data_IF_476396563150
#
_entry.id   IF_476396563150
#
_cell.length_a   1.000
_cell.length_b   1.000
_cell.length_c   1.000
_cell.angle_alpha   90.00
_cell.angle_beta   90.00
_cell.angle_gamma   90.00
#
_symmetry.space_group_name_H-M   'P 1'
#
loop_
_entity.id
_entity.type
_entity.pdbx_description
1 polymer ?
#
# COMPACT_ATOMS: atom_id res chain seq x y z
N UNK A 1 -18.15 -10.07 35.19
CA UNK A 1 -17.73 -10.42 33.46
C UNK A 1 -17.38 -9.12 32.72
N UNK A 2 -16.69 -8.72 32.39
CA UNK A 2 -16.54 -7.74 31.53
C UNK A 2 -17.57 -7.79 30.10
N UNK A 3 -18.35 -6.66 29.80
CA UNK A 3 -18.59 -6.57 28.70
C UNK A 3 -17.48 -6.59 27.55
N UNK A 4 -16.43 -6.07 27.90
CA UNK A 4 -15.77 -6.24 26.70
C UNK A 4 -15.59 -7.64 25.97
N UNK A 5 -14.84 -8.48 27.72
CA UNK A 5 -14.97 -9.83 27.01
C UNK A 5 -16.00 -10.45 26.06
N UNK A 6 -17.06 -9.88 25.46
CA UNK A 6 -18.13 -10.25 24.62
C UNK A 6 -18.01 -10.18 23.66
N UNK A 7 -17.22 -8.71 23.56
CA UNK A 7 -17.36 -8.48 21.95
C UNK A 7 -16.08 -8.65 21.03
N UNK A 8 -15.03 -9.61 21.43
CA UNK A 8 -14.03 -10.18 20.81
C UNK A 8 -14.26 -11.35 20.10
N UNK A 9 -15.12 -12.33 20.50
CA UNK A 9 -15.92 -13.25 20.33
C UNK A 9 -17.19 -12.75 18.82
N UNK A 10 -17.85 -11.44 18.76
CA UNK A 10 -18.74 -11.20 17.72
C UNK A 10 -18.35 -10.93 16.46
N UNK A 11 -17.07 -10.86 16.61
CA UNK A 11 -16.41 -10.30 15.42
C UNK A 11 -16.18 -11.16 13.86
N UNK A 12 -17.28 -10.65 13.39
CA UNK A 12 -17.37 -11.64 11.80
C UNK A 12 -16.17 -11.19 11.17
N UNK A 13 -15.91 -12.54 10.18
CA UNK A 13 -14.98 -12.74 9.39
C UNK A 13 -15.02 -11.78 8.18
N UNK A 14 -15.98 -10.71 8.13
CA UNK A 14 -15.99 -9.71 7.27
C UNK A 14 -15.86 -8.31 8.19
N UNK A 15 -14.83 -7.31 7.49
CA UNK A 15 -14.53 -6.47 8.61
C UNK A 15 -15.71 -5.42 8.62
N UNK A 16 -16.05 -4.59 9.78
CA UNK A 16 -17.14 -4.42 10.43
C UNK A 16 -16.90 -2.57 9.53
N UNK A 17 -15.54 -1.99 9.17
CA UNK A 17 -15.50 -0.62 8.22
C UNK A 17 -14.50 -1.38 7.23
N UNK A 18 -14.60 -0.63 6.00
CA UNK A 18 -13.69 -1.08 4.84
C UNK A 18 -12.39 0.27 5.47
N UNK A 19 -11.13 -0.82 5.18
CA UNK A 19 -10.09 0.37 5.19
C UNK A 19 -10.22 1.31 4.29
N UNK A 20 -9.75 2.65 4.54
CA UNK A 20 -9.65 3.88 3.63
C UNK A 20 -8.40 3.68 2.62
N UNK A 21 -8.47 3.31 1.38
CA UNK A 21 -7.01 3.03 0.15
C UNK A 21 -7.33 4.10 -0.84
N UNK A 22 -6.24 4.73 -1.04
CA UNK A 22 -6.04 5.59 -2.23
C UNK A 22 -6.34 4.99 -3.83
N UNK A 23 -7.28 5.37 -4.19
CA UNK A 23 -7.45 5.15 -5.64
C UNK A 23 -8.93 3.91 -5.49
N UNK A 24 -9.15 3.54 -4.16
CA UNK A 24 -10.44 2.74 -4.54
C UNK A 24 -11.52 3.28 -3.29
N UNK A 25 -12.76 3.55 -4.20
CA UNK A 25 -14.12 3.77 -3.42
C UNK A 25 -14.66 2.38 -3.12
N UNK A 26 -14.80 2.09 -1.89
CA UNK A 26 -15.21 0.83 -1.85
C UNK A 26 -16.93 1.37 -0.93
N UNK A 27 -17.67 0.45 -1.22
CA UNK A 27 -18.62 0.04 -0.42
C UNK A 27 -19.36 -1.69 -0.49
N UNK A 28 -19.71 -1.76 0.97
CA UNK A 28 -20.24 -2.93 1.23
C UNK A 28 -21.80 -2.90 1.82
N UNK A 29 -22.68 -3.14 0.84
CA UNK A 29 -24.17 -3.20 1.55
C UNK A 29 -24.31 -4.67 2.25
N UNK A 30 -25.05 -4.73 3.08
CA UNK A 30 -25.27 -5.67 4.14
C UNK A 30 -26.79 -5.92 4.98
N UNK A 31 -27.61 -7.18 4.57
CA UNK A 31 -28.76 -7.56 5.40
C UNK A 31 -28.45 -7.83 6.74
N UNK A 32 -29.50 -7.65 7.79
CA UNK A 32 -29.69 -8.21 9.13
C UNK A 32 -29.52 -9.37 9.55
N UNK A 33 -28.52 -10.49 8.35
CA UNK A 33 -28.30 -11.50 8.96
C UNK A 33 -26.41 -11.90 8.77
N UNK A 34 -26.11 -12.01 10.51
CA UNK A 34 -25.06 -12.41 10.30
C UNK A 34 -24.18 -13.67 9.41
N UNK A 35 -22.74 -13.30 8.54
CA UNK A 35 -22.00 -14.04 7.88
C UNK A 35 -21.53 -15.58 8.98
N UNK A 36 -21.37 -16.55 9.24
CA UNK A 36 -20.82 -17.74 10.13
C UNK A 36 -19.84 -18.43 9.88
N UNK A 37 -19.86 -18.31 8.26
CA UNK A 37 -19.20 -19.39 7.39
C UNK A 37 -18.26 -18.67 6.43
N UNK A 38 -18.78 -17.31 5.74
CA UNK A 38 -18.36 -16.18 4.62
C UNK A 38 -17.72 -15.51 5.69
N UNK A 39 -16.10 -15.45 4.91
CA UNK A 39 -15.34 -14.00 5.30
C UNK A 39 -14.87 -13.41 4.01
N UNK A 40 -14.39 -11.77 3.94
CA UNK A 40 -14.01 -10.85 3.08
C UNK A 40 -12.97 -10.26 4.19
N UNK A 41 -12.21 -10.05 3.13
CA UNK A 41 -10.77 -8.99 3.70
C UNK A 41 -9.98 -8.24 2.57
N UNK A 42 -10.36 -6.86 2.49
CA UNK A 42 -9.95 -6.09 1.85
C UNK A 42 -8.60 -5.58 2.99
N UNK A 43 -6.92 -5.15 2.03
CA UNK A 43 -5.93 -5.56 3.20
C UNK A 43 -5.02 -4.84 2.26
N UNK A 44 -4.27 -3.43 2.46
CA UNK A 44 -3.04 -2.61 1.49
C UNK A 44 -2.41 -3.75 1.90
N UNK A 45 -1.41 -4.15 1.36
CA UNK A 45 -0.37 -4.84 1.94
C UNK A 45 0.94 -4.08 1.32
N UNK A 46 0.85 -3.05 0.43
CA UNK A 46 2.15 -1.90 0.35
C UNK A 46 1.11 -0.63 0.09
N UNK A 47 1.99 0.21 -0.64
CA UNK A 47 1.25 1.70 -1.28
C UNK A 47 0.45 0.97 -2.45
N UNK A 48 1.48 0.26 -2.99
CA UNK A 48 1.29 -0.26 -4.63
C UNK A 48 0.68 -1.38 -4.63
N UNK A 49 0.07 -2.30 -3.48
CA UNK A 49 -0.50 -3.48 -3.42
C UNK A 49 -2.10 -3.37 -2.81
N UNK A 50 -3.21 -3.89 -3.46
CA UNK A 50 -4.09 -4.03 -2.44
C UNK A 50 -4.66 -5.64 -2.95
N UNK A 51 -4.62 -6.70 -1.78
CA UNK A 51 -5.55 -7.68 -1.74
C UNK A 51 -7.24 -7.58 -1.20
N UNK A 52 -7.95 -8.55 -2.26
CA UNK A 52 -9.09 -8.45 -2.18
C UNK A 52 -9.17 -10.47 -1.96
N UNK A 53 -9.87 -10.60 -0.77
CA UNK A 53 -10.04 -11.72 0.03
C UNK A 53 -11.24 -12.35 -0.02
N UNK A 54 -11.82 -13.02 -0.74
CA UNK A 54 -13.18 -13.73 -0.23
C UNK A 54 -13.25 -15.08 0.04
N UNK A 55 -13.72 -15.61 0.73
CA UNK A 55 -13.76 -17.05 0.95
C UNK A 55 -15.08 -17.44 2.16
N UNK A 56 -15.19 -18.98 2.10
CA UNK A 56 -16.18 -19.70 2.60
C UNK A 56 -15.70 -21.10 2.82
N UNK A 57 -15.81 -21.18 4.53
CA UNK A 57 -15.88 -22.47 4.83
C UNK A 57 -16.57 -23.35 5.06
N UNK A 58 -16.44 -24.69 4.97
CA UNK A 58 -17.24 -26.07 4.71
C UNK A 58 -16.97 -26.84 5.68
N UNK A 59 -17.75 -27.72 6.55
CA UNK A 59 -19.43 -27.52 6.13
C UNK A 59 -19.46 -26.17 6.62
N UNK A 60 -20.77 -25.85 6.65
CA UNK A 60 -21.29 -24.70 7.03
C UNK A 60 -22.41 -24.94 8.57
N UNK A 61 -21.60 -25.37 9.02
CA UNK A 61 -22.08 -25.17 10.41
C UNK A 61 -22.20 -24.00 12.20
N UNK A 62 -22.91 -24.06 12.79
CA UNK A 62 -23.04 -23.14 13.67
C UNK A 62 -22.02 -22.51 14.20
N UNK A 63 -20.43 -22.96 14.77
CA UNK A 63 -19.76 -22.81 15.27
C UNK A 63 -19.00 -22.48 14.03
N UNK A 64 -19.28 -22.28 13.04
CA UNK A 64 -18.08 -21.69 11.71
C UNK A 64 -17.54 -20.53 12.37
N UNK A 65 -17.69 -19.56 13.00
CA UNK A 65 -17.07 -18.44 13.34
C UNK A 65 -15.50 -18.43 13.60
N UNK A 66 -15.03 -18.98 14.83
CA UNK A 66 -14.01 -20.05 14.87
C UNK A 66 -13.01 -20.34 14.05
N UNK A 67 -13.27 -20.80 13.10
CA UNK A 67 -13.06 -21.82 12.00
C UNK A 67 -12.75 -20.34 10.96
N UNK A 68 -13.71 -19.87 10.88
CA UNK A 68 -13.37 -18.20 9.27
C UNK A 68 -12.48 -17.97 10.06
N UNK A 69 -12.39 -16.91 11.23
CA UNK A 69 -11.52 -16.67 11.82
C UNK A 69 -10.22 -17.13 11.65
N UNK A 70 -10.02 -18.57 12.04
CA UNK A 70 -8.80 -19.35 12.10
C UNK A 70 -8.19 -18.84 10.28
N UNK A 71 -9.59 -19.48 9.49
CA UNK A 71 -8.75 -19.04 8.12
C UNK A 71 -8.60 -17.95 7.32
N UNK A 72 -9.23 -16.58 7.84
CA UNK A 72 -8.68 -15.38 7.89
C UNK A 72 -7.29 -15.07 8.35
N UNK A 73 -6.93 -15.60 9.43
CA UNK A 73 -5.71 -15.18 10.30
C UNK A 73 -4.53 -15.98 9.19
N UNK A 74 -5.06 -17.21 8.83
CA UNK A 74 -4.09 -18.33 7.79
C UNK A 74 -3.79 -17.33 6.60
N UNK A 75 -4.85 -16.47 5.79
CA UNK A 75 -4.26 -16.15 4.74
C UNK A 75 -3.71 -14.26 4.99
N UNK A 76 -4.11 -13.58 6.24
CA UNK A 76 -3.00 -12.49 6.91
C UNK A 76 -1.58 -13.17 6.79
N UNK A 77 -1.40 -14.28 7.26
CA UNK A 77 -0.17 -14.38 7.82
C UNK A 77 1.01 -14.78 6.00
N UNK A 78 0.07 -15.41 5.63
CA UNK A 78 0.49 -16.05 4.00
C UNK A 78 0.66 -14.56 2.89
N UNK A 79 -0.26 -13.57 3.30
CA UNK A 79 -0.16 -12.36 2.45
C UNK A 79 0.63 -11.65 2.80
N UNK A 80 2.11 -10.49 2.31
CA UNK A 80 2.83 -10.07 2.00
C UNK A 80 3.00 -9.01 0.97
N UNK A 81 3.54 -8.17 0.60
CA UNK A 81 4.01 -7.64 -0.76
C UNK A 81 4.94 -8.36 -1.17
N UNK A 82 4.30 -8.15 -2.25
CA UNK A 82 4.69 -9.37 -4.36
C UNK A 82 4.60 -10.25 -4.39
N UNK A 83 3.72 -10.97 -3.26
CA UNK A 83 3.07 -12.23 -3.32
C UNK A 83 2.06 -12.22 -4.47
N UNK A 84 2.20 -13.66 -4.80
CA UNK A 84 1.63 -14.24 -5.73
C UNK A 84 0.19 -15.07 -4.93
N UNK A 85 -0.88 -14.86 -5.42
CA UNK A 85 -2.52 -15.38 -5.34
C UNK A 85 -2.19 -16.65 -5.45
N UNK A 86 -1.62 -17.78 -6.41
CA UNK A 86 -1.76 -18.76 -6.03
C UNK A 86 -0.93 -19.48 -5.36
N UNK A 87 0.11 -18.88 -4.98
CA UNK A 87 1.16 -19.26 -4.22
C UNK A 87 0.65 -19.38 -2.67
N UNK A 88 0.17 -17.84 -2.56
CA UNK A 88 -0.65 -17.91 -1.20
C UNK A 88 -1.32 -19.33 -1.61
N UNK A 89 -2.47 -19.02 -1.61
CA UNK A 89 -3.02 -20.39 -1.62
C UNK A 89 -2.94 -21.72 -1.47
N UNK A 90 -2.01 -22.09 -2.07
CA UNK A 90 -0.78 -22.95 -1.80
C UNK A 90 -0.11 -23.06 -0.38
N UNK A 91 0.08 -22.32 0.54
CA UNK A 91 0.51 -22.10 1.50
C UNK A 91 -0.94 -22.64 2.77
N UNK A 92 -1.54 -21.24 2.37
CA UNK A 92 -2.86 -21.47 3.30
C UNK A 92 -3.95 -23.05 2.83
N UNK A 93 -3.71 -23.42 1.99
CA UNK A 93 -4.02 -25.02 1.77
C UNK A 93 -3.43 -26.01 2.48
N UNK A 94 -1.85 -25.95 2.51
CA UNK A 94 -0.90 -26.90 3.22
C UNK A 94 -1.11 -27.05 4.92
N UNK A 95 -1.30 -25.27 5.21
CA UNK A 95 -1.61 -24.96 6.63
C UNK A 95 -2.38 -25.52 7.09
N UNK A 96 -3.87 -25.49 6.43
CA UNK A 96 -5.27 -26.35 6.78
C UNK A 96 -5.35 -27.74 6.81
N UNK A 97 -4.64 -28.17 5.42
CA UNK A 97 -4.46 -29.59 5.05
C UNK A 97 -4.00 -30.41 6.73
N UNK A 98 -3.52 -30.00 7.29
CA UNK A 98 -2.93 -30.88 8.87
C UNK A 98 -3.49 -30.69 9.44
N UNK A 99 -4.34 -29.76 9.72
CA UNK A 99 -4.86 -28.61 11.09
C UNK A 99 -6.12 -28.81 11.33
N UNK A 100 -7.01 -29.26 10.33
CA UNK A 100 -8.61 -28.97 10.53
C UNK A 100 -8.91 -30.65 10.39
N UNK A 101 -10.32 -30.27 10.67
CA UNK A 101 -10.56 -31.40 11.10
C UNK A 101 -11.29 -32.09 9.05
N UNK A 102 -10.97 -33.72 9.18
CA UNK A 102 -11.53 -34.34 7.99
C UNK A 102 -13.11 -33.71 7.77
N UNK A 103 -12.67 -33.68 5.84
CA UNK A 103 -14.25 -33.12 5.27
C UNK A 103 -14.57 -31.80 5.47
N UNK A 104 -13.73 -31.08 6.54
CA UNK A 104 -13.49 -29.76 6.50
C UNK A 104 -12.80 -28.78 4.94
N UNK A 105 -13.61 -28.12 4.41
CA UNK A 105 -12.72 -27.26 3.04
C UNK A 105 -12.85 -26.32 3.27
N UNK A 106 -12.18 -25.14 2.46
CA UNK A 106 -12.41 -24.23 2.00
C UNK A 106 -11.83 -23.26 1.07
N UNK A 107 -13.55 -22.43 0.07
CA UNK A 107 -13.36 -22.34 -1.27
C UNK A 107 -13.25 -20.93 -1.17
N UNK A 108 -11.82 -20.50 -1.81
CA UNK A 108 -11.56 -18.69 -2.03
C UNK A 108 -11.14 -18.06 -3.12
N UNK A 109 -11.32 -17.04 -3.28
CA UNK A 109 -11.08 -16.06 -4.07
C UNK A 109 -10.25 -15.58 -3.66
N UNK A 110 -8.92 -15.25 -4.73
CA UNK A 110 -7.91 -14.17 -4.12
C UNK A 110 -7.48 -13.28 -5.10
N UNK A 111 -7.75 -12.05 -5.08
CA UNK A 111 -6.71 -11.14 -6.30
C UNK A 111 -6.55 -9.95 -5.45
N UNK A 112 -5.12 -9.48 -6.00
CA UNK A 112 -4.22 -8.30 -5.91
C UNK A 112 -4.45 -7.47 -6.85
N UNK A 113 -4.44 -6.36 -6.83
CA UNK A 113 -4.56 -5.55 -7.46
C UNK A 113 -3.15 -4.71 -7.67
N UNK A 114 -2.07 -4.60 -8.22
CA UNK A 114 -1.34 -3.43 -8.42
C UNK A 114 -1.75 -1.78 -9.09
N UNK A 115 -1.72 -1.10 -8.08
CA UNK A 115 -1.98 0.48 -8.92
C UNK A 115 -1.04 0.92 -9.59
N UNK A 116 0.23 0.95 -9.36
CA UNK A 116 1.06 1.22 -10.58
C UNK A 116 0.52 0.96 -11.74
N UNK A 117 0.76 -0.40 -11.91
CA UNK A 117 0.58 -1.19 -13.41
C UNK A 117 -1.31 -1.22 -13.75
N UNK A 118 -1.88 -1.02 -13.04
CA UNK A 118 -3.64 -1.40 -13.18
C UNK A 118 -3.54 -3.20 -12.93
N UNK A 119 -2.85 -3.96 -13.17
CA UNK A 119 -3.14 -4.96 -13.53
C UNK A 119 -3.43 -5.86 -11.78
N UNK A 120 -4.61 -6.74 -12.50
CA UNK A 120 -5.41 -7.47 -11.42
C UNK A 120 -4.53 -8.97 -11.55
N UNK A 121 -3.96 -9.47 -10.41
CA UNK A 121 -3.49 -10.40 -10.28
C UNK A 121 -4.73 -11.53 -9.63
N UNK A 122 -5.49 -12.42 -9.78
CA UNK A 122 -6.01 -13.51 -8.99
C UNK A 122 -6.08 -14.90 -9.00
N UNK A 123 -6.37 -15.66 -8.50
CA UNK A 123 -6.35 -16.98 -8.45
C UNK A 123 -7.74 -17.66 -7.28
N UNK A 124 -8.07 -18.77 -7.56
CA UNK A 124 -9.73 -19.03 -7.34
C UNK A 124 -9.05 -20.87 -7.06
N UNK A 125 -9.60 -20.93 -5.87
CA UNK A 125 -9.94 -22.40 -4.94
C UNK A 125 -11.05 -22.49 -5.07
N UNK A 126 -11.95 -23.07 -6.66
CA UNK A 126 -13.24 -23.63 -6.14
C UNK A 126 -14.69 -22.14 -5.68
N UNK A 127 -14.46 -21.17 -5.64
CA UNK A 127 -14.53 -20.25 -5.20
C UNK A 127 -15.36 -19.13 -5.87
N UNK A 128 -16.92 -18.63 -5.85
CA UNK A 128 -17.29 -17.45 -6.87
C UNK A 128 -16.43 -16.79 -7.10
N UNK A 129 -16.22 -16.38 -8.88
CA UNK A 129 -15.01 -15.51 -9.51
C UNK A 129 -15.61 -14.06 -8.63
N UNK A 130 -14.79 -12.96 -8.81
CA UNK A 130 -14.99 -11.60 -8.76
C UNK A 130 -15.13 -11.37 -10.04
N UNK A 131 -16.10 -9.97 -9.60
CA UNK A 131 -16.93 -9.78 -11.37
C UNK A 131 -16.22 -8.42 -11.85
N UNK A 132 -15.99 -7.81 -12.61
CA UNK A 132 -16.14 -6.39 -12.82
C UNK A 132 -17.23 -6.14 -13.95
N UNK A 133 -17.12 -4.45 -14.30
CA UNK A 133 -18.01 -3.57 -15.54
C UNK A 133 -17.38 -2.36 -15.65
N UNK A 134 -17.45 -1.83 -16.73
CA UNK A 134 -17.37 0.07 -16.49
C UNK A 134 -18.08 0.63 -16.04
N UNK A 135 -17.27 1.51 -15.52
CA UNK A 135 -18.58 2.67 -14.94
C UNK A 135 -18.67 3.78 -15.71
N UNK A 136 -17.78 3.62 -17.25
CA UNK A 136 -18.49 4.87 -17.91
C UNK A 136 -19.78 3.91 -18.97
N UNK A 137 -19.41 3.22 -19.18
CA UNK A 137 -20.48 2.91 -20.35
C UNK A 137 -21.43 2.00 -19.84
N UNK A 138 -22.61 1.08 -19.94
CA UNK A 138 -23.67 0.25 -19.96
C UNK A 138 -22.18 -0.94 -20.79
N UNK A 139 -21.38 -1.96 -19.93
CA UNK A 139 -20.95 -2.71 -20.12
C UNK A 139 -21.44 -4.41 -19.18
N UNK A 140 -21.28 -5.26 -20.54
CA UNK A 140 -21.71 -6.66 -20.13
C UNK A 140 -20.45 -6.74 -18.47
N UNK A 141 -21.47 -7.29 -17.60
CA UNK A 141 -20.53 -7.96 -16.70
C UNK A 141 -19.39 -8.83 -16.99
N UNK A 142 -18.45 -8.67 -16.86
CA UNK A 142 -16.87 -9.67 -17.05
C UNK A 142 -16.80 -10.40 -15.58
N UNK A 143 -16.76 -12.10 -15.98
CA UNK A 143 -16.18 -12.68 -14.74
C UNK A 143 -15.06 -12.90 -14.52
N UNK A 144 -14.38 -12.90 -13.34
CA UNK A 144 -12.92 -13.60 -13.46
C UNK A 144 -12.66 -14.93 -13.00
N UNK A 145 -12.94 -15.42 -14.14
CA UNK A 145 -12.93 -17.07 -14.43
C UNK A 145 -11.22 -17.72 -13.97
N UNK A 146 -10.73 -18.31 -12.83
CA UNK A 146 -10.07 -19.53 -12.79
C UNK A 146 -10.54 -20.59 -12.20
N UNK A 147 -9.38 -21.54 -12.18
CA UNK A 147 -9.81 -22.90 -11.73
C UNK A 147 -8.80 -23.19 -11.08
N UNK A 148 -9.87 -23.84 -9.21
CA UNK A 148 -9.02 -24.78 -9.00
C UNK A 148 -9.89 -25.80 -8.26
N UNK A 149 -9.11 -26.44 -7.13
CA UNK A 149 -9.91 -27.56 -6.18
C UNK A 149 -10.34 -26.64 -4.61
N UNK A 150 -11.10 -26.47 -3.73
CA UNK A 150 -11.02 -26.43 -2.38
C UNK A 150 -10.21 -26.65 -1.40
N UNK A 151 -9.46 -25.47 -0.56
CA UNK A 151 -8.61 -25.91 0.12
C UNK A 151 -8.85 -26.65 1.15
N UNK A 152 -7.60 -27.41 1.58
CA UNK A 152 -8.41 -28.75 2.38
C UNK A 152 -8.46 -29.96 2.04
N UNK A 153 -8.48 -30.18 0.98
CA UNK A 153 -9.11 -31.25 0.16
C UNK A 153 -7.96 -32.47 -0.20
N UNK A 154 -7.08 -31.58 -0.49
CA UNK A 154 -5.62 -32.23 -1.50
C UNK A 154 -4.11 -31.79 -0.70
N UNK A 155 -3.83 -32.41 -0.13
CA UNK A 155 -2.33 -31.85 0.50
C UNK A 155 -1.27 -30.77 -0.90
N UNK A 156 -1.28 -31.75 -2.09
CA UNK A 156 -0.35 -30.99 -2.79
C UNK A 156 -1.09 -30.16 -4.14
N UNK A 157 -2.36 -29.73 -3.79
CA UNK A 157 -2.90 -28.66 -4.46
C UNK A 157 -2.24 -27.41 -4.92
N UNK A 158 -2.61 -27.08 -6.47
CA UNK A 158 -1.75 -25.85 -6.90
C UNK A 158 -2.81 -25.11 -7.44
N UNK A 159 -2.71 -24.03 -7.27
CA UNK A 159 -3.83 -22.81 -7.74
C UNK A 159 -3.37 -21.86 -9.08
N UNK A 160 -3.32 -22.10 -10.37
CA UNK A 160 -3.11 -21.35 -11.72
C UNK A 160 -3.27 -19.75 -10.90
N UNK A 161 -2.31 -19.26 -11.68
CA UNK A 161 -2.29 -17.43 -10.99
C UNK A 161 -2.89 -16.64 -13.07
N UNK A 162 -3.57 -16.00 -12.96
CA UNK A 162 -4.34 -15.71 -14.08
C UNK A 162 -3.98 -13.88 -13.27
N UNK A 163 -3.75 -13.35 -14.57
CA UNK A 163 -3.27 -11.61 -14.67
C UNK A 163 -4.39 -11.20 -15.69
N UNK A 164 -4.83 -10.20 -15.52
CA UNK A 164 -5.68 -9.35 -16.93
C UNK A 164 -5.17 -7.66 -16.07
N UNK A 165 -5.11 -6.46 -17.40
CA UNK A 165 -4.95 -5.04 -17.22
C UNK A 165 -6.85 -4.99 -16.79
N UNK A 166 -6.56 -4.13 -15.83
CA UNK A 166 -8.20 -3.82 -15.21
C UNK A 166 -8.44 -2.09 -16.30
N UNK A 167 -9.64 -2.35 -17.11
CA UNK A 167 -9.56 -1.44 -17.81
C UNK A 167 -9.89 -0.28 -16.98
N UNK A 168 -9.84 0.88 -17.50
CA UNK A 168 -10.26 2.36 -16.69
C UNK A 168 -11.30 2.25 -16.38
N UNK A 169 -12.18 3.16 -15.34
CA UNK A 169 -13.28 3.39 -14.79
C UNK A 169 -13.69 2.00 -14.32
N UNK A 170 -13.16 0.81 -13.78
CA UNK A 170 -13.33 0.12 -13.53
C UNK A 170 -14.57 -0.18 -12.16
N UNK A 171 -15.47 -0.58 -12.35
CA UNK A 171 -15.71 -1.29 -10.72
C UNK A 171 -16.21 -2.87 -10.50
N UNK A 172 -15.28 -3.32 -9.73
CA UNK A 172 -15.50 -4.78 -9.23
C UNK A 172 -16.42 -4.38 -8.03
N UNK A 173 -17.00 -5.94 -8.27
CA UNK A 173 -17.90 -6.17 -7.24
C UNK A 173 -18.26 -7.67 -6.84
N UNK A 174 -18.19 -8.35 -5.88
CA UNK A 174 -18.67 -9.73 -5.44
C UNK A 174 -20.25 -9.60 -4.39
N UNK A 175 -20.76 -10.24 -4.68
CA UNK A 175 -22.32 -11.24 -4.33
C UNK A 175 -21.33 -12.25 -2.95
N UNK A 176 -21.64 -12.16 -1.69
CA UNK A 176 -21.29 -13.33 -0.91
C UNK A 176 -22.78 -13.31 -0.54
N UNK A 177 -23.41 -14.54 -0.45
CA UNK A 177 -24.70 -15.65 0.31
C UNK A 177 -25.81 -14.37 -0.32
N UNK A 178 -25.74 -13.89 -1.58
CA UNK A 178 -27.31 -12.64 -2.06
C UNK A 178 -27.61 -12.04 -0.77
N UNK A 179 -26.57 -11.87 0.43
CA UNK A 179 -27.21 -10.76 1.72
C UNK A 179 -25.84 -9.74 1.46
N UNK A 180 -24.87 -9.58 1.07
CA UNK A 180 -23.47 -9.03 1.35
C UNK A 180 -23.06 -8.30 -0.25
N UNK A 181 -23.48 -6.92 -0.32
CA UNK A 181 -22.47 -6.85 -2.01
C UNK A 181 -21.51 -6.01 -1.17
N UNK A 182 -20.02 -6.30 -2.00
CA UNK A 182 -19.14 -5.80 -1.96
C UNK A 182 -18.87 -4.71 -3.62
N UNK A 183 -18.54 -4.08 -3.52
CA UNK A 183 -18.14 -2.78 -4.78
C UNK A 183 -17.28 -2.32 -4.39
N UNK A 184 -16.22 -2.06 -5.09
CA UNK A 184 -14.96 -1.29 -5.52
C UNK A 184 -14.62 -0.63 -6.84
N UNK A 185 -15.11 0.67 -6.80
CA UNK A 185 -15.05 1.35 -7.58
C UNK A 185 -13.20 1.69 -7.98
N UNK A 186 -12.50 0.97 -9.20
CA UNK A 186 -10.58 2.28 -9.06
C UNK A 186 -11.01 3.19 -9.99
N UNK A 187 -10.59 4.45 -8.75
CA UNK A 187 -10.87 5.41 -9.31
C UNK A 187 -9.36 5.65 -10.37
N UNK A 188 -9.34 5.97 -11.81
CA UNK A 188 -8.44 6.51 -12.63
C UNK A 188 -7.76 7.55 -11.67
N UNK A 189 -6.25 7.85 -12.38
CA UNK A 189 -5.55 7.56 -10.44
C UNK A 189 -5.34 8.82 -10.10
N UNK A 190 -5.96 8.71 -8.88
CA UNK A 190 -5.83 10.35 -8.29
C UNK A 190 -4.97 10.78 -7.17
N UNK A 191 -4.05 9.60 -7.08
CA UNK A 191 -3.28 9.79 -5.67
C UNK A 191 -1.78 9.66 -6.53
N UNK A 192 -1.30 8.70 -6.93
CA UNK A 192 0.32 8.41 -7.65
C UNK A 192 0.17 9.75 -8.87
N UNK A 193 -0.61 10.10 -9.71
CA UNK A 193 -0.53 11.26 -10.35
C UNK A 193 -0.97 12.71 -9.62
N UNK A 194 -1.52 12.53 -8.89
CA UNK A 194 -1.89 14.29 -8.17
C UNK A 194 -0.68 14.30 -7.08
N UNK A 195 0.39 13.11 -6.94
CA UNK A 195 1.15 13.38 -6.15
C UNK A 195 2.51 14.18 -7.37
N UNK A 196 3.14 12.81 -8.36
CA UNK A 196 3.53 13.60 -9.30
C UNK A 196 3.30 14.41 -9.88
N UNK A 197 2.41 14.83 -9.90
CA UNK A 197 1.91 16.57 -10.60
C UNK A 197 2.42 17.33 -9.43
N UNK A 198 2.29 17.40 -8.32
CA UNK A 198 2.24 17.95 -7.17
C UNK A 198 3.74 18.11 -6.83
N UNK A 199 4.77 17.51 -7.25
CA UNK A 199 5.99 17.12 -7.28
C UNK A 199 6.67 17.80 -8.90
N UNK A 200 5.83 18.24 -9.58
CA UNK A 200 5.96 18.36 -11.12
C UNK A 200 6.93 17.63 -11.73
N UNK A 201 6.25 16.46 -11.32
CA UNK A 201 7.40 14.96 -12.12
C UNK A 201 6.73 14.32 -13.35
N UNK A 202 7.13 13.79 -14.80
CA UNK A 202 6.08 13.27 -15.51
C UNK A 202 5.46 11.81 -15.15
N UNK A 203 3.89 11.74 -15.22
CA UNK A 203 3.54 10.63 -14.68
C UNK A 203 4.02 9.10 -15.56
N UNK A 204 4.98 8.99 -16.51
CA UNK A 204 5.44 7.62 -16.81
C UNK A 204 6.75 7.59 -16.87
N UNK A 205 7.09 8.65 -16.00
CA UNK A 205 8.29 7.59 -15.20
C UNK A 205 8.01 6.59 -14.29
N UNK A 206 9.52 6.16 -13.91
CA UNK A 206 9.65 4.70 -12.75
C UNK A 206 10.06 5.11 -11.56
N UNK A 207 9.08 5.74 -10.90
CA UNK A 207 9.05 5.89 -9.14
C UNK A 207 8.79 4.84 -8.22
N UNK A 208 9.58 5.02 -7.17
CA UNK A 208 8.65 4.11 -6.02
C UNK A 208 7.95 4.99 -5.65
N UNK A 209 7.00 4.32 -4.60
CA UNK A 209 6.74 5.77 -4.21
C UNK A 209 5.90 5.00 -2.21
N UNK A 210 6.24 5.36 -1.78
CA UNK A 210 6.50 4.81 -0.08
C UNK A 210 5.56 6.12 0.78
N UNK A 211 4.45 5.61 1.42
CA UNK A 211 3.64 6.65 2.46
C UNK A 211 4.53 6.13 3.79
N UNK A 212 5.06 7.12 4.44
CA UNK A 212 5.46 7.12 5.80
C UNK A 212 4.48 8.00 7.20
N UNK A 213 4.33 7.14 7.97
CA UNK A 213 3.74 7.71 9.17
C UNK A 213 4.11 8.34 10.05
N UNK A 214 5.10 7.72 11.09
CA UNK A 214 6.39 8.02 11.74
C UNK A 214 7.82 8.38 11.32
N UNK A 215 8.92 7.67 12.59
CA UNK A 215 9.90 7.94 12.73
C UNK A 215 10.61 6.11 12.41
N UNK A 216 9.55 5.13 12.83
CA UNK A 216 10.06 3.91 12.19
C UNK A 216 9.43 3.69 10.95
N UNK A 217 8.77 4.12 10.30
CA UNK A 217 8.69 3.91 9.20
C UNK A 217 9.71 5.03 8.27
N UNK A 218 10.12 5.61 8.76
CA UNK A 218 11.30 6.57 8.34
C UNK A 218 12.48 5.94 8.41
N UNK A 219 13.07 5.33 9.55
CA UNK A 219 14.27 4.07 9.47
C UNK A 219 14.16 3.68 8.92
N UNK A 220 13.11 2.59 8.93
CA UNK A 220 13.20 1.46 8.24
C UNK A 220 13.06 1.90 6.08
N UNK A 221 12.80 2.87 5.96
CA UNK A 221 12.60 3.52 4.69
C UNK A 221 14.42 3.95 4.34
N UNK A 222 14.87 4.53 5.40
CA UNK A 222 16.08 5.38 4.77
C UNK A 222 17.36 4.03 4.82
N UNK A 223 16.98 3.63 6.21
CA UNK A 223 17.97 1.92 6.03
C UNK A 223 18.16 1.34 4.57
N UNK A 224 16.66 0.94 4.30
CA UNK A 224 16.30 0.63 2.66
C UNK A 224 16.95 1.30 1.48
N UNK A 225 16.92 2.56 1.42
CA UNK A 225 17.21 2.80 0.33
C UNK A 225 19.04 3.63 0.34
N UNK A 226 19.39 3.01 1.93
CA UNK A 226 21.21 3.30 1.71
C UNK A 226 21.33 2.14 1.11
N UNK A 227 21.28 0.84 1.62
CA UNK A 227 21.07 -0.11 1.32
C UNK A 227 21.11 -0.51 0.07
N UNK A 228 20.16 0.29 -0.91
CA UNK A 228 20.24 0.03 -2.28
C UNK A 228 21.03 0.57 -2.93
N UNK A 229 21.26 1.80 -2.52
CA UNK A 229 22.40 2.49 -3.24
C UNK A 229 23.70 2.21 -3.05
N UNK A 230 23.78 2.12 -1.73
CA UNK A 230 24.94 1.07 -1.90
C UNK A 230 25.63 -0.04 -2.35
N UNK A 231 24.32 -0.81 -2.62
CA UNK A 231 24.75 -2.13 -3.90
C UNK A 231 24.73 -1.40 -5.31
N UNK A 232 24.06 -0.41 -5.49
CA UNK A 232 25.00 0.35 -7.19
C UNK A 232 26.21 0.76 -7.02
N UNK A 233 26.63 0.88 -6.18
CA UNK A 233 28.24 1.52 -6.14
C UNK A 233 28.15 2.77 -5.49
N UNK A 234 27.48 3.23 -4.89
CA UNK A 234 27.16 4.95 -4.65
C UNK A 234 28.52 4.57 -3.38
N UNK A 235 29.78 6.35 -3.08
CA UNK A 235 30.19 5.83 -2.21
C UNK A 235 29.76 6.50 -0.58
N UNK A 236 30.64 5.85 0.04
CA UNK A 236 30.28 6.48 1.56
C UNK A 236 29.76 7.82 1.58
N UNK A 237 30.45 8.53 1.03
CA UNK A 237 30.79 9.69 1.21
C UNK A 237 29.12 10.45 0.62
N UNK A 238 28.84 9.84 -0.21
CA UNK A 238 27.00 10.25 -0.74
C UNK A 238 26.12 9.59 -0.27
N UNK A 239 26.17 8.45 0.55
CA UNK A 239 25.54 8.07 1.29
C UNK A 239 25.05 8.71 2.30
N UNK A 240 26.35 9.02 3.12
CA UNK A 240 26.30 9.89 4.30
C UNK A 240 25.65 11.32 4.37
N UNK A 241 25.70 12.08 3.19
CA UNK A 241 25.09 12.91 2.53
C UNK A 241 23.61 12.58 2.65
N UNK A 242 23.60 11.72 1.89
CA UNK A 242 21.94 11.39 1.09
C UNK A 242 21.39 11.43 2.64
N UNK A 243 21.34 10.48 3.47
CA UNK A 243 21.16 10.00 4.54
C UNK A 243 20.85 10.99 5.45
N UNK A 244 21.58 12.31 5.58
CA UNK A 244 21.80 13.87 6.54
C UNK A 244 20.56 14.23 5.79
N UNK A 245 20.14 14.47 4.48
CA UNK A 245 19.18 14.73 3.33
C UNK A 245 17.97 14.61 3.86
N UNK A 246 17.80 13.39 3.64
CA UNK A 246 16.67 12.40 3.61
C UNK A 246 15.90 12.56 5.27
N UNK A 247 16.93 12.36 6.17
CA UNK A 247 16.26 12.47 7.42
C UNK A 247 15.38 13.71 7.79
N UNK A 248 16.80 15.23 7.34
CA UNK A 248 16.01 16.15 7.82
C UNK A 248 14.44 16.31 6.36
N UNK A 249 14.48 16.05 5.53
CA UNK A 249 13.41 16.46 4.76
C UNK A 249 11.73 15.61 5.25
N UNK A 250 12.09 14.43 5.39
CA UNK A 250 11.18 13.54 6.45
C UNK A 250 10.82 13.79 7.53
N UNK A 251 11.73 14.30 8.70
CA UNK A 251 11.71 15.02 9.95
C UNK A 251 10.65 16.05 9.62
N UNK A 252 11.10 16.82 8.84
CA UNK A 252 10.19 18.26 8.40
C UNK A 252 8.79 18.04 8.07
N UNK A 253 8.67 17.11 7.54
CA UNK A 253 7.44 16.59 6.57
C UNK A 253 6.24 16.17 8.12
N UNK A 254 7.10 15.15 8.54
CA UNK A 254 5.99 14.07 10.13
C UNK A 254 6.25 15.73 10.76
N UNK A 255 7.67 16.54 11.23
CA UNK A 255 6.98 17.17 12.60
C UNK A 255 6.53 18.90 12.53
N UNK A 256 6.90 19.10 11.47
CA UNK A 256 6.77 20.69 10.97
C UNK A 256 5.30 20.36 10.28
N UNK A 257 5.18 19.89 9.09
CA UNK A 257 4.12 19.68 7.97
C UNK A 257 2.67 18.85 8.52
N UNK A 258 3.27 17.92 9.47
CA UNK A 258 2.01 17.08 9.72
C UNK A 258 1.87 17.20 11.13
N UNK A 259 2.71 18.12 12.27
CA UNK A 259 3.15 18.52 13.35
C UNK A 259 2.35 17.43 14.63
N UNK A 260 3.58 16.04 13.53
CA UNK A 260 3.35 14.53 14.85
C UNK A 260 1.88 14.05 14.80
N UNK A 261 1.19 14.87 13.88
CA UNK A 261 -0.30 13.84 13.54
C UNK A 261 -0.16 12.53 12.94
N UNK A 262 -0.03 11.25 14.19
CA UNK A 262 -0.20 10.31 13.08
C UNK A 262 -1.07 8.96 12.55
N UNK A 263 -1.90 10.36 12.49
CA UNK A 263 -3.60 10.02 11.19
C UNK A 263 -2.98 10.72 9.94
N UNK A 264 -1.93 11.85 9.77
CA UNK A 264 -1.52 12.02 8.66
C UNK A 264 0.05 11.70 7.71
N UNK A 265 -0.07 11.57 7.07
CA UNK A 265 0.86 11.21 5.54
C UNK A 265 2.03 11.59 5.29
N UNK A 266 3.27 10.95 5.16
CA UNK A 266 4.41 11.80 4.38
C UNK A 266 4.32 11.02 3.59
N UNK A 267 4.90 11.51 2.62
CA UNK A 267 4.39 10.42 0.34
C UNK A 267 6.04 10.74 0.38
N UNK A 268 6.54 10.18 0.11
CA UNK A 268 7.82 10.14 -0.72
C UNK A 268 8.13 9.23 -2.25
N UNK A 269 8.67 10.43 -3.26
CA UNK A 269 8.93 9.45 -4.35
C UNK A 269 10.14 9.67 -4.72
N UNK A 270 10.99 8.60 -5.25
CA UNK A 270 11.99 8.15 -5.15
C UNK A 270 12.43 7.64 -6.93
N UNK A 271 13.60 8.15 -7.23
CA UNK A 271 13.79 7.23 -8.89
C UNK A 271 15.46 7.20 -8.91
N UNK A 272 15.76 6.36 -9.72
CA UNK A 272 16.74 6.04 -9.78
C UNK A 272 17.48 5.94 -11.00
N UNK A 273 18.36 6.93 -11.62
CA UNK A 273 18.59 6.20 -13.35
C UNK A 273 19.62 6.69 -13.68
N UNK A 274 20.55 5.92 -14.48
CA UNK A 274 22.07 6.20 -14.51
C UNK A 274 22.48 7.78 -14.35
N UNK A 275 21.30 8.79 -14.90
CA UNK A 275 22.60 10.25 -14.50
C UNK A 275 22.40 10.74 -13.35
N UNK A 276 21.08 10.52 -12.52
CA UNK A 276 20.58 11.40 -11.60
C UNK A 276 19.75 10.34 -10.20
N UNK A 277 19.74 10.39 -9.38
CA UNK A 277 18.85 10.56 -7.88
C UNK A 277 17.84 11.60 -7.98
N UNK A 278 16.61 11.09 -7.68
CA UNK A 278 15.60 11.95 -7.47
C UNK A 278 14.75 11.69 -6.36
N UNK A 279 14.63 12.47 -5.42
CA UNK A 279 13.57 12.26 -4.06
C UNK A 279 12.69 13.18 -4.11
N UNK A 280 11.28 13.23 -3.80
CA UNK A 280 10.21 13.70 -3.31
C UNK A 280 9.84 13.51 -1.95
N UNK A 281 9.51 14.60 -1.22
CA UNK A 281 8.86 14.28 -0.03
C UNK A 281 7.25 15.31 0.07
N UNK A 282 6.58 14.89 0.28
CA UNK A 282 5.68 15.18 0.11
C UNK A 282 4.37 15.31 1.88
N UNK A 283 4.21 16.31 2.14
CA UNK A 283 3.33 16.50 3.45
C UNK A 283 1.73 17.03 3.32
N UNK A 284 0.98 16.71 4.22
CA UNK A 284 -0.56 17.00 4.38
C UNK A 284 -0.41 18.11 5.21
N UNK A 285 0.59 18.95 5.59
CA UNK A 285 0.44 20.70 5.73
C UNK A 285 -0.03 21.60 5.23
N UNK A 286 -0.01 22.72 6.06
CA UNK A 286 -0.84 23.88 5.08
C UNK A 286 0.33 24.49 3.66
N UNK A 287 1.55 23.99 4.26
CA UNK A 287 3.10 24.37 3.96
C UNK A 287 3.43 25.60 4.16
N UNK A 288 4.78 25.63 3.60
CA UNK A 288 5.63 26.85 4.23
C UNK A 288 5.97 28.07 2.69
N UNK A 289 6.29 29.00 2.89
CA UNK A 289 7.64 30.05 2.42
C UNK A 289 8.49 30.51 2.35
N UNK A 290 9.32 29.09 1.17
CA UNK A 290 10.90 29.70 1.83
C UNK A 290 11.37 30.91 2.00
N UNK A 291 10.99 31.71 1.29
CA UNK A 291 11.28 33.38 0.98
C UNK A 291 11.04 33.79 2.42
N UNK A 292 10.15 33.84 3.58
CA UNK A 292 10.13 33.84 5.08
C UNK A 292 10.82 32.73 5.78
N UNK A 293 11.59 32.13 5.35
CA UNK A 293 13.05 31.38 6.31
C UNK A 293 13.96 32.25 6.63
N UNK A 294 14.02 32.84 8.12
CA UNK A 294 14.65 33.06 8.31
C UNK A 294 16.47 32.83 7.83
N UNK A 295 18.05 33.42 7.70
CA UNK A 295 18.58 32.89 6.96
C UNK A 295 19.47 32.39 7.62
N UNK A 296 19.86 30.70 7.60
CA UNK A 296 20.45 30.64 9.08
C UNK A 296 22.06 31.02 8.92
N UNK A 297 22.22 31.52 7.81
CA UNK A 297 23.95 32.28 8.24
C UNK A 297 23.85 33.32 8.85
N UNK A 298 23.03 34.29 9.10
CA UNK A 298 22.96 35.39 9.84
C UNK A 298 22.89 35.12 11.41
N UNK A 299 23.80 36.19 11.79
CA UNK A 299 24.64 36.29 13.21
C UNK A 299 23.88 36.15 14.21
N UNK A 300 22.50 36.58 14.22
CA UNK A 300 21.42 36.65 14.79
C UNK A 300 20.51 35.13 15.33
N UNK A 301 20.65 34.79 13.88
CA UNK A 301 20.05 33.53 13.82
C UNK A 301 20.50 32.18 14.54
N UNK A 302 22.07 32.40 14.78
CA UNK A 302 22.72 31.19 15.12
C UNK A 302 22.61 30.46 16.09
N UNK A 303 21.54 30.79 16.61
CA UNK A 303 21.13 30.19 17.92
C UNK A 303 19.52 29.31 17.56
N UNK A 304 18.98 29.91 16.50
CA UNK A 304 17.68 29.40 16.08
C UNK A 304 17.68 27.98 15.25
N UNK A 305 16.99 27.44 15.52
CA UNK A 305 16.83 26.12 15.05
C UNK A 305 16.10 26.12 13.49
N UNK A 306 14.86 26.63 13.79
CA UNK A 306 14.50 27.52 12.22
C UNK A 306 15.35 27.48 11.05
N UNK A 307 14.81 27.40 9.89
CA UNK A 307 15.83 27.34 8.32
C UNK A 307 17.41 26.82 8.24
N UNK A 308 17.81 25.91 8.99
CA UNK A 308 18.85 25.34 9.02
C UNK A 308 18.48 24.52 8.06
N UNK A 309 17.94 23.60 8.50
CA UNK A 309 17.22 22.50 7.52
C UNK A 309 17.37 22.26 5.78
N UNK A 310 16.51 23.35 5.87
CA UNK A 310 16.41 23.44 4.04
C UNK A 310 18.00 24.11 3.61
N UNK A 311 18.49 25.05 4.50
CA UNK A 311 20.06 25.18 3.75
C UNK A 311 20.97 23.90 4.16
N UNK A 312 21.21 22.86 5.19
CA UNK A 312 21.50 21.81 5.17
C UNK A 312 21.12 21.20 3.50
N UNK A 313 19.78 20.87 3.15
CA UNK A 313 19.47 20.42 2.04
C UNK A 313 20.18 20.81 0.72
N UNK A 314 20.19 22.40 0.91
CA UNK A 314 20.53 22.47 -0.51
C UNK A 314 21.54 22.91 -0.71
N UNK A 315 22.55 22.57 0.80
CA UNK A 315 24.01 22.65 0.62
C UNK A 315 24.34 21.19 0.23
N UNK A 316 23.54 20.55 0.48
CA UNK A 316 24.39 18.69 0.17
C UNK A 316 23.33 17.99 -1.10
N UNK A 317 22.39 18.74 -1.72
CA UNK A 317 21.56 18.86 -2.89
C UNK A 317 22.53 19.49 -4.29
N UNK A 318 22.26 19.31 -5.66
CA UNK A 318 22.31 19.76 -6.53
C UNK A 318 21.34 20.41 -7.42
N UNK A 319 19.74 19.82 -7.33
CA UNK A 319 18.77 20.84 -7.46
C UNK A 319 17.87 20.86 -5.84
N UNK A 320 17.53 21.64 -5.84
CA UNK A 320 16.37 21.66 -4.78
C UNK A 320 15.05 22.56 -5.27
N UNK A 321 13.78 22.12 -5.22
CA UNK A 321 12.16 22.79 -5.48
C UNK A 321 11.29 22.94 -4.58
N UNK A 322 11.04 23.60 -3.97
CA UNK A 322 9.78 23.74 -3.28
C UNK A 322 8.39 23.75 -4.44
N UNK A 323 7.56 22.86 -3.92
CA UNK A 323 6.76 22.86 -4.84
C UNK A 323 4.87 23.01 -4.08
N UNK A 324 4.00 23.00 -4.67
CA UNK A 324 2.37 22.97 -4.11
C UNK A 324 2.48 24.39 -3.42
N UNK A 325 1.72 24.63 -2.24
CA UNK A 325 2.09 25.57 -1.29
C UNK A 325 2.99 25.40 0.00
N UNK A 326 4.05 24.74 -0.38
CA UNK A 326 5.47 24.35 0.32
C UNK A 326 5.63 23.39 1.16
N UNK A 327 4.65 22.38 0.77
CA UNK A 327 3.95 21.07 1.68
C UNK A 327 4.75 19.71 0.45
N UNK A 328 5.65 20.33 -0.77
CA UNK A 328 6.10 19.53 -1.61
C UNK A 328 7.59 19.79 -1.74
N UNK A 329 8.74 18.80 -1.46
CA UNK A 329 9.80 19.72 -1.44
C UNK A 329 10.55 18.05 -2.22
N UNK A 330 11.41 18.93 -3.63
CA UNK A 330 11.50 17.70 -4.45
C UNK A 330 13.12 18.22 -4.81
N UNK A 331 14.15 17.23 -4.88
CA UNK A 331 15.52 17.47 -4.25
C UNK A 331 16.35 16.01 -6.00
N UNK A 332 17.11 16.67 -6.07
CA UNK A 332 17.96 15.77 -7.42
C UNK A 332 19.28 15.46 -6.77
N UNK A 333 20.23 14.87 -6.80
CA UNK A 333 21.79 14.25 -6.54
C UNK A 333 22.12 13.98 -8.22
N UNK A 334 22.81 14.68 -8.74
CA UNK A 334 23.63 14.14 -10.42
C UNK A 334 24.39 13.77 -10.01
N UNK A 335 24.44 11.94 -10.81
CA UNK A 335 25.80 11.21 -10.44
C UNK A 335 26.83 11.22 -11.79
N UNK A 336 26.84 12.26 -12.61
CA UNK A 336 27.72 12.49 -13.19
C UNK A 336 29.12 13.71 -13.06
N UNK A 337 28.36 14.52 -12.54
CA UNK A 337 28.95 15.69 -11.83
C UNK A 337 28.15 16.44 -11.00
N UNK A 338 28.32 15.53 -9.66
CA UNK A 338 28.00 16.04 -8.27
C UNK A 338 28.62 17.82 -7.99
N UNK A 339 27.52 18.56 -7.21
CA UNK A 339 28.01 19.72 -6.73
C UNK A 339 28.89 19.69 -5.48
N UNK A 340 29.50 18.10 -5.27
CA UNK A 340 30.36 18.01 -4.27
C UNK A 340 31.42 17.40 -4.58
N UNK A 341 31.82 17.45 -6.08
CA UNK A 341 32.94 17.32 -6.79
C UNK A 341 33.38 18.16 -7.45
N UNK A 342 32.86 19.80 -7.74
CA UNK A 342 33.43 20.96 -7.97
C UNK A 342 33.96 22.00 -6.99
N UNK A 343 34.84 21.07 -5.80
CA UNK A 343 35.46 21.98 -4.74
C UNK A 343 37.04 21.22 -4.81
#
# INVERSE_FOLDING_TARGET
MDEAGKDLRNRTPIPDTLPTIGGLKMTLTRTDHPLTNQGMEILPLSDDETAFLFFQVHPDEPAGRPFSAMCKMAFRFCLKPECKPGEVLSQVNRLLFDHIAPLHYLTAFLAILDHRTHHLRFANAGHSPLSFRSSRHPSPTVNLLAEGVPCAIFNAATYPENKIQMPEATVLFMTLQKAYTFTCQLTEPPRQQAWLSLCGLPPDGHYDIKTLRDFDDMMAFLKDRVDYLDRMGCTIKFLKNFRLVILELVTNAILHGNRGDTSKRVITVFETTADHILFGVIDEGEGYDEKQLPDPLCPTNLTRQQGRGVFLVKHYTDEFRLCGNGNCTVIKFDRHNPKHSRG
#
